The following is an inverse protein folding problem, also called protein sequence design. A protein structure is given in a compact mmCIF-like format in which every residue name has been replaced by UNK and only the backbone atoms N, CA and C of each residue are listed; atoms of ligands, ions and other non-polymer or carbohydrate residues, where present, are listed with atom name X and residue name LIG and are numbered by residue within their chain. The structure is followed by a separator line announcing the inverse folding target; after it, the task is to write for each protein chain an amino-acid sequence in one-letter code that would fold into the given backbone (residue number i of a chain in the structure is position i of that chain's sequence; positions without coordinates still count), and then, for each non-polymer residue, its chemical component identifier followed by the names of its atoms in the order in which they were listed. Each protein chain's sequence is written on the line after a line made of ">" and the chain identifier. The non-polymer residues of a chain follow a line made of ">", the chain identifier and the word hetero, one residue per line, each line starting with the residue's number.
data_IF_128153935218
#
_entry.id   IF_128153935218
#
_cell.length_a   1.000
_cell.length_b   1.000
_cell.length_c   1.000
_cell.angle_alpha   90.00
_cell.angle_beta   90.00
_cell.angle_gamma   90.00
#
_symmetry.space_group_name_H-M   'P 1'
#
loop_
_entity.id
_entity.type
_entity.pdbx_description
1 polymer ?
#
# COMPACT_ATOMS: atom_id res chain seq x y z
N UNK A 1 0.02 -25.87 -3.35
CA UNK A 1 -0.36 -24.35 -3.41
C UNK A 1 -0.75 -24.50 -1.38
N UNK A 2 -1.57 -25.57 -0.91
CA UNK A 2 -2.50 -25.97 0.28
C UNK A 2 -1.47 -25.67 1.22
N UNK A 3 -0.29 -26.54 0.64
CA UNK A 3 0.73 -26.87 2.05
C UNK A 3 1.49 -25.81 2.14
N UNK A 4 2.09 -24.43 1.22
CA UNK A 4 2.16 -23.38 1.16
C UNK A 4 1.62 -22.44 2.05
N UNK A 5 0.26 -22.46 1.72
CA UNK A 5 -0.34 -21.60 2.47
C UNK A 5 -0.53 -22.11 4.14
N UNK A 6 -0.73 -22.99 4.22
CA UNK A 6 -0.84 -23.72 5.58
C UNK A 6 1.10 -23.36 6.75
N UNK A 7 1.84 -23.92 5.91
CA UNK A 7 2.71 -23.23 6.21
C UNK A 7 3.12 -21.55 6.78
N UNK A 8 2.53 -20.83 5.55
CA UNK A 8 2.48 -19.40 5.78
C UNK A 8 1.44 -18.85 7.15
N UNK A 9 0.73 -19.71 7.10
CA UNK A 9 -0.46 -19.71 8.10
C UNK A 9 0.25 -19.57 10.18
N UNK A 10 1.14 -20.75 9.72
CA UNK A 10 1.80 -21.64 10.69
C UNK A 10 2.43 -20.65 11.59
N UNK A 11 3.60 -19.78 10.13
CA UNK A 11 4.35 -18.51 10.55
C UNK A 11 3.90 -17.46 11.45
N UNK A 12 2.90 -17.15 10.95
CA UNK A 12 2.02 -15.98 11.52
C UNK A 12 1.72 -16.09 12.60
N UNK A 13 1.69 -17.49 12.72
CA UNK A 13 0.77 -17.27 14.52
C UNK A 13 1.74 -17.49 15.00
N UNK A 14 3.35 -18.02 14.85
CA UNK A 14 4.28 -17.90 15.63
C UNK A 14 5.23 -15.88 15.73
N UNK A 15 4.35 -15.54 14.63
CA UNK A 15 5.07 -13.87 15.13
C UNK A 15 3.96 -13.13 15.01
N UNK A 16 2.68 -13.37 15.79
CA UNK A 16 1.52 -12.26 16.51
C UNK A 16 2.18 -11.55 17.41
N UNK A 17 3.13 -11.40 18.07
CA UNK A 17 3.59 -10.10 18.51
C UNK A 17 4.32 -8.94 17.26
N UNK A 18 4.53 -9.57 15.98
CA UNK A 18 4.72 -8.45 14.97
C UNK A 18 3.53 -8.27 14.27
N UNK A 19 2.54 -8.99 14.23
CA UNK A 19 1.08 -8.38 13.82
C UNK A 19 0.92 -7.28 15.02
N UNK A 20 1.02 -7.55 16.21
CA UNK A 20 0.66 -6.36 17.23
C UNK A 20 1.38 -5.09 17.26
N UNK A 21 2.87 -5.14 16.73
CA UNK A 21 3.19 -4.37 16.28
C UNK A 21 2.60 -3.21 15.40
N UNK A 22 2.58 -3.70 14.38
CA UNK A 22 2.00 -3.70 12.71
C UNK A 22 0.84 -2.85 12.89
N UNK A 23 -0.14 -3.02 13.81
CA UNK A 23 -1.40 -2.76 14.13
C UNK A 23 -1.10 -1.49 15.17
N UNK A 24 -0.60 -1.64 16.06
CA UNK A 24 0.14 -0.29 16.67
C UNK A 24 0.90 1.01 16.03
N UNK A 25 1.35 0.45 14.76
CA UNK A 25 2.07 1.33 13.91
C UNK A 25 1.06 2.05 12.72
N UNK A 26 0.04 0.72 12.53
CA UNK A 26 -0.95 1.48 11.97
C UNK A 26 -1.84 2.29 12.28
N UNK A 27 -2.40 1.98 13.54
CA UNK A 27 -3.22 3.00 14.50
C UNK A 27 -2.86 4.19 14.28
N UNK A 28 -1.65 4.18 14.74
CA UNK A 28 -1.09 5.26 15.13
C UNK A 28 -1.01 6.21 13.79
N UNK A 29 -0.51 5.37 12.79
CA UNK A 29 -1.06 6.14 11.69
C UNK A 29 -2.49 6.80 11.09
N UNK A 30 -3.07 5.97 11.43
CA UNK A 30 -4.66 6.53 11.43
C UNK A 30 -5.16 7.67 12.00
N UNK A 31 -4.61 7.32 13.54
CA UNK A 31 -4.94 9.19 14.29
C UNK A 31 -3.97 10.09 13.92
N UNK A 32 -2.61 9.80 13.05
CA UNK A 32 -2.03 11.06 12.31
C UNK A 32 -2.81 11.46 11.36
N UNK A 33 -3.01 11.34 10.52
CA UNK A 33 -3.96 10.82 9.58
C UNK A 33 -5.32 11.71 9.47
N UNK A 34 -6.15 11.37 10.89
CA UNK A 34 -7.28 11.37 11.50
C UNK A 34 -7.30 13.18 11.74
N UNK A 35 -6.16 13.32 12.40
CA UNK A 35 -5.63 14.88 12.87
C UNK A 35 -5.55 15.47 12.09
N UNK A 36 -4.50 15.27 10.90
CA UNK A 36 -4.01 15.97 9.46
C UNK A 36 -5.82 16.80 8.98
N UNK A 37 -6.54 15.54 8.72
CA UNK A 37 -8.08 16.09 7.89
C UNK A 37 -8.85 16.80 8.68
N UNK A 38 -8.72 16.51 10.21
CA UNK A 38 -9.63 17.73 11.10
C UNK A 38 -9.03 18.95 11.15
N UNK A 39 -7.70 19.09 10.94
CA UNK A 39 -7.15 20.32 11.02
C UNK A 39 -7.15 21.19 9.54
N UNK A 40 -7.09 20.60 8.51
CA UNK A 40 -6.63 20.68 7.18
C UNK A 40 -8.05 20.98 6.05
N UNK A 41 -8.27 19.33 6.19
CA UNK A 41 -9.49 19.32 5.03
C UNK A 41 -10.76 19.44 5.58
N UNK A 42 -11.03 19.32 7.01
CA UNK A 42 -12.93 19.87 7.52
C UNK A 42 -12.99 20.98 7.02
N UNK A 43 -11.65 22.48 7.68
CA UNK A 43 -12.34 23.56 7.29
C UNK A 43 -12.21 24.13 5.85
N UNK A 44 -11.58 23.62 4.94
CA UNK A 44 -11.57 23.81 3.70
C UNK A 44 -12.72 23.10 3.19
N UNK A 45 -12.80 22.23 3.86
CA UNK A 45 -14.44 21.47 3.48
C UNK A 45 -16.10 22.24 3.65
N UNK A 46 -15.50 22.75 4.72
CA UNK A 46 -17.10 23.26 5.41
C UNK A 46 -16.68 24.90 4.47
N UNK A 47 -15.73 25.32 4.23
CA UNK A 47 -15.61 26.48 3.12
C UNK A 47 -16.50 26.91 2.05
N UNK A 48 -16.76 25.78 1.30
CA UNK A 48 -16.95 25.11 0.16
C UNK A 48 -18.81 25.43 -0.03
N UNK A 49 -18.93 26.03 -1.16
CA UNK A 49 -20.60 26.80 -1.45
C UNK A 49 -21.06 25.42 -2.00
N UNK A 50 -21.67 24.75 -0.86
CA UNK A 50 -22.32 23.43 -1.47
C UNK A 50 -23.55 23.55 -1.99
N UNK A 51 -23.99 22.83 -3.03
CA UNK A 51 -25.64 23.57 -3.78
C UNK A 51 -26.38 23.70 -3.00
N UNK A 52 -26.73 22.47 -1.54
CA UNK A 52 -27.55 22.17 -0.80
C UNK A 52 -27.52 23.29 0.35
N UNK A 53 -26.69 24.04 0.44
CA UNK A 53 -26.83 25.55 1.01
C UNK A 53 -26.81 26.83 0.65
N UNK A 54 -27.23 27.04 -0.93
CA UNK A 54 -27.64 27.97 -1.82
C UNK A 54 -26.26 28.50 -2.71
N UNK A 55 -25.85 27.48 -2.43
CA UNK A 55 -24.19 27.51 -3.01
C UNK A 55 -24.68 27.93 -4.87
N UNK A 56 -24.42 29.43 -5.57
CA UNK A 56 -24.51 29.76 -6.84
C UNK A 56 -23.56 28.96 -7.39
N UNK A 57 -23.40 28.59 -9.10
CA UNK A 57 -22.48 27.89 -9.55
C UNK A 57 -21.17 29.13 -9.79
N UNK A 58 -21.29 30.00 -9.66
CA UNK A 58 -20.42 31.15 -9.44
C UNK A 58 -19.71 30.86 -8.17
N UNK A 59 -20.13 30.45 -6.96
CA UNK A 59 -19.80 30.68 -5.83
C UNK A 59 -18.78 29.78 -5.72
N UNK A 60 -19.02 28.66 -6.45
CA UNK A 60 -18.14 27.40 -6.52
C UNK A 60 -17.06 28.04 -7.36
N UNK A 61 -17.04 28.70 -8.75
CA UNK A 61 -16.21 28.76 -9.74
C UNK A 61 -14.91 30.16 -8.60
N UNK A 62 -15.82 31.15 -7.91
CA UNK A 62 -14.79 32.00 -7.41
C UNK A 62 -13.91 31.30 -6.19
N UNK A 63 -14.70 29.58 -5.12
CA UNK A 63 -14.18 29.17 -4.32
C UNK A 63 -12.90 28.79 -5.18
N UNK A 64 -12.89 28.35 -6.76
CA UNK A 64 -11.70 27.48 -6.81
C UNK A 64 -10.81 28.72 -7.10
N UNK A 65 -10.83 29.79 -7.76
CA UNK A 65 -9.98 30.85 -8.04
C UNK A 65 -9.05 31.42 -6.72
N UNK A 66 -9.76 31.66 -5.79
CA UNK A 66 -9.63 32.04 -4.54
C UNK A 66 -8.92 30.58 -4.09
N UNK A 67 -8.98 29.23 -4.30
CA UNK A 67 -8.00 28.12 -3.80
C UNK A 67 -6.79 28.36 -4.25
N UNK A 68 -6.56 28.68 -5.65
CA UNK A 68 -5.90 28.82 -6.71
C UNK A 68 -4.60 29.82 -6.13
N UNK A 69 -5.31 31.02 -5.88
CA UNK A 69 -4.49 32.21 -5.48
C UNK A 69 -3.78 31.89 -4.06
N UNK A 70 -4.96 30.96 -3.08
CA UNK A 70 -4.24 31.05 -1.74
C UNK A 70 -3.23 29.84 -1.59
N UNK A 71 -3.33 28.90 -2.35
CA UNK A 71 -2.30 27.74 -2.83
C UNK A 71 -1.08 28.52 -2.86
N UNK A 72 -0.88 29.50 -3.55
CA UNK A 72 0.68 30.60 -3.91
C UNK A 72 0.49 31.63 -2.36
N UNK A 73 -0.63 32.11 -1.76
CA UNK A 73 -0.18 33.50 -1.14
C UNK A 73 0.09 33.07 0.39
N UNK A 74 -0.80 32.52 0.84
CA UNK A 74 -1.75 31.56 1.91
C UNK A 74 -0.31 30.96 2.86
N UNK A 75 0.15 31.17 3.89
CA UNK A 75 1.27 30.44 4.60
C UNK A 75 0.63 28.92 5.29
N UNK A 76 -0.80 29.14 6.12
CA UNK A 76 -1.51 28.02 6.28
C UNK A 76 -1.11 26.70 5.20
N UNK A 77 -2.02 27.13 4.25
CA UNK A 77 -1.80 26.14 3.18
C UNK A 77 -0.44 25.25 2.74
N UNK A 78 0.49 26.49 2.96
CA UNK A 78 1.83 26.06 2.62
C UNK A 78 2.32 24.96 3.84
N UNK A 79 2.13 25.52 4.74
CA UNK A 79 1.98 24.18 6.64
C UNK A 79 1.48 23.17 6.50
N UNK A 80 0.16 23.04 5.78
CA UNK A 80 -0.54 22.06 5.73
C UNK A 80 -0.14 21.26 4.29
N UNK A 81 0.42 21.00 3.74
CA UNK A 81 1.20 20.65 2.21
C UNK A 81 2.46 20.45 3.26
N UNK A 82 2.83 20.56 3.77
CA UNK A 82 4.90 19.91 4.39
C UNK A 82 4.79 19.25 5.24
N UNK A 83 3.29 19.85 6.15
CA UNK A 83 2.67 18.10 7.25
C UNK A 83 2.73 17.60 6.25
N UNK A 84 1.45 17.53 5.73
CA UNK A 84 1.05 16.13 4.22
C UNK A 84 2.79 15.43 3.95
N UNK A 85 3.54 16.59 3.15
CA UNK A 85 5.21 15.90 2.72
C UNK A 85 5.90 14.94 3.91
N UNK A 86 5.62 15.59 4.99
CA UNK A 86 6.48 14.83 6.13
C UNK A 86 5.63 13.89 6.53
N UNK A 87 4.30 13.43 6.38
CA UNK A 87 3.46 12.24 6.37
C UNK A 87 3.88 11.66 5.68
N UNK A 88 3.71 11.84 4.39
CA UNK A 88 4.13 11.08 3.10
C UNK A 88 5.44 10.22 3.54
N UNK A 89 6.43 11.34 3.32
CA UNK A 89 7.76 10.55 3.30
C UNK A 89 8.31 9.88 4.54
N UNK A 90 7.32 10.18 6.00
CA UNK A 90 7.99 9.53 6.83
C UNK A 90 6.98 8.21 6.85
N UNK A 91 5.63 8.21 6.29
CA UNK A 91 5.52 6.69 5.86
C UNK A 91 6.21 5.87 4.66
N UNK A 92 6.70 6.45 4.04
CA UNK A 92 7.06 6.25 2.51
C UNK A 92 8.70 5.56 2.95
N UNK A 93 9.61 6.09 4.03
CA UNK A 93 10.60 5.54 4.60
C UNK A 93 10.26 4.28 6.18
N UNK A 94 9.28 4.37 6.42
CA UNK A 94 8.54 3.31 7.34
C UNK A 94 8.33 2.13 7.04
N UNK A 95 8.04 2.17 5.78
CA UNK A 95 7.42 0.95 5.16
C UNK A 95 8.34 -0.03 5.04
N UNK A 96 9.51 0.29 4.45
CA UNK A 96 10.68 -0.39 3.44
C UNK A 96 11.17 -1.16 4.60
N UNK A 97 11.38 -0.57 6.06
CA UNK A 97 12.13 -1.04 6.97
C UNK A 97 11.23 -1.85 7.72
N UNK A 98 10.08 -1.56 7.84
CA UNK A 98 9.12 -2.61 8.46
C UNK A 98 9.27 -3.64 7.79
N UNK A 99 9.11 -3.81 6.41
CA UNK A 99 9.25 -4.86 5.80
C UNK A 99 10.71 -6.00 5.60
N UNK A 100 11.81 -5.14 6.00
CA UNK A 100 13.14 -5.56 6.40
C UNK A 100 13.45 -6.26 7.39
N UNK A 101 12.77 -5.52 8.51
CA UNK A 101 12.66 -6.24 9.71
C UNK A 101 11.74 -7.55 9.55
N UNK A 102 10.55 -7.54 9.01
CA UNK A 102 9.83 -8.95 8.45
C UNK A 102 10.17 -10.32 7.93
N UNK A 103 11.35 -9.51 6.96
CA UNK A 103 11.89 -10.93 6.23
C UNK A 103 12.72 -11.28 6.72
N UNK A 104 13.75 -10.33 7.37
CA UNK A 104 15.09 -11.12 7.98
C UNK A 104 14.02 -12.20 9.16
N UNK A 105 13.29 -11.64 9.66
CA UNK A 105 12.90 -12.44 10.55
C UNK A 105 12.69 -13.91 10.24
N UNK A 106 11.68 -14.15 8.87
CA UNK A 106 10.92 -14.94 8.21
C UNK A 106 11.81 -15.98 8.37
N UNK A 107 13.19 -15.37 7.61
CA UNK A 107 14.39 -16.29 7.17
C UNK A 107 14.98 -17.08 8.43
N UNK A 108 15.39 -15.97 9.31
CA UNK A 108 15.68 -16.97 10.88
C UNK A 108 14.18 -18.07 11.85
N UNK A 109 13.10 -17.72 10.98
CA UNK A 109 12.40 -18.80 11.59
C UNK A 109 12.50 -19.84 10.82
N UNK A 110 12.99 -19.59 9.53
CA UNK A 110 13.09 -20.80 8.62
C UNK A 110 14.68 -21.66 8.88
N UNK A 111 15.60 -20.78 9.52
CA UNK A 111 16.85 -21.54 10.35
C UNK A 111 16.43 -22.40 11.79
N UNK A 112 14.64 -22.33 12.04
CA UNK A 112 15.11 -22.88 13.67
C UNK A 112 15.07 -21.72 14.66
N UNK A 113 15.64 -20.64 14.69
CA UNK A 113 15.75 -19.66 15.55
C UNK A 113 14.60 -18.84 16.00
N UNK A 114 14.74 -19.15 17.52
CA UNK A 114 13.33 -17.88 17.85
C UNK A 114 13.60 -16.93 18.37
N UNK A 115 13.34 -15.60 18.15
CA UNK A 115 14.28 -14.20 18.51
C UNK A 115 13.31 -13.23 17.94
N UNK A 116 13.81 -12.11 19.02
CA UNK A 116 13.29 -10.49 18.76
C UNK A 116 13.96 -10.80 17.53
N UNK A 117 14.09 -11.10 16.29
CA UNK A 117 15.14 -10.45 15.04
C UNK A 117 14.49 -9.64 14.01
N UNK A 118 13.27 -8.58 14.08
CA UNK A 118 12.44 -8.12 13.64
C UNK A 118 13.54 -6.69 13.66
N UNK A 119 13.44 -5.86 14.76
CA UNK A 119 14.62 -4.99 15.33
C UNK A 119 16.21 -5.29 14.82
N UNK A 120 16.93 -6.59 14.86
CA UNK A 120 18.15 -6.15 13.99
C UNK A 120 18.07 -6.40 12.64
N UNK A 121 16.91 -7.00 12.11
CA UNK A 121 16.40 -7.12 10.71
C UNK A 121 16.39 -5.59 9.94
N UNK A 122 15.89 -4.74 10.69
CA UNK A 122 15.76 -3.44 10.23
C UNK A 122 16.81 -2.40 10.17
N UNK A 123 17.88 -2.77 11.09
CA UNK A 123 18.70 -2.31 11.12
C UNK A 123 19.90 -2.23 9.65
N UNK A 124 20.06 -3.88 9.68
CA UNK A 124 20.89 -4.68 8.70
C UNK A 124 20.01 -4.48 7.03
N UNK A 125 19.30 -4.51 7.02
CA UNK A 125 18.59 -5.08 5.43
C UNK A 125 17.50 -4.02 5.16
N UNK A 126 17.75 -2.55 6.53
CA UNK A 126 16.76 -1.32 6.20
C UNK A 126 17.24 -0.85 4.95
N UNK A 127 18.61 -0.09 4.62
CA UNK A 127 18.63 0.36 3.14
C UNK A 127 18.73 -0.07 2.45
N UNK A 128 19.39 -1.44 2.06
CA UNK A 128 19.07 -2.15 0.81
C UNK A 128 17.26 -2.76 0.44
N UNK A 129 16.95 -2.59 1.19
CA UNK A 129 15.53 -2.66 0.66
C UNK A 129 14.76 -1.22 0.72
N UNK A 130 15.06 -0.69 1.22
CA UNK A 130 14.79 0.98 0.46
C UNK A 130 15.20 1.34 -0.69
N UNK A 131 16.45 0.74 -1.09
CA UNK A 131 16.88 1.02 -2.32
C UNK A 131 15.62 0.35 -3.26
N UNK A 132 15.57 -1.28 -3.16
CA UNK A 132 14.76 -1.97 -3.78
C UNK A 132 13.37 -1.18 -3.87
N UNK A 133 12.65 -0.57 -2.69
CA UNK A 133 11.61 0.03 -3.16
C UNK A 133 11.54 1.73 -3.56
N UNK A 134 12.82 2.13 -3.35
CA UNK A 134 12.40 3.21 -4.76
C UNK A 134 12.85 3.04 -6.02
N UNK A 135 13.23 1.91 -6.56
CA UNK A 135 13.72 0.96 -7.62
C UNK A 135 12.08 0.77 -8.16
N UNK A 136 11.51 -0.02 -7.03
CA UNK A 136 9.68 0.31 -7.28
C UNK A 136 9.08 1.25 -7.49
N UNK A 137 9.65 2.09 -6.88
CA UNK A 137 8.62 3.73 -6.66
C UNK A 137 8.94 4.05 -8.18
N UNK A 138 9.81 4.25 -8.76
CA UNK A 138 10.77 4.69 -9.94
C UNK A 138 10.09 3.81 -11.12
N UNK A 139 9.95 2.88 -11.04
CA UNK A 139 9.52 1.78 -12.17
C UNK A 139 7.90 1.49 -12.08
N UNK A 140 7.19 2.03 -10.94
CA UNK A 140 5.85 2.09 -11.19
C UNK A 140 5.41 2.97 -11.74
N UNK A 141 6.00 4.58 -11.26
CA UNK A 141 5.68 5.45 -11.88
C UNK A 141 6.04 5.62 -13.57
N UNK A 142 7.29 5.17 -13.68
CA UNK A 142 7.34 5.19 -15.29
C UNK A 142 6.22 5.18 -16.29
N UNK A 143 6.00 4.44 -16.54
CA UNK A 143 4.39 4.68 -17.76
C UNK A 143 3.46 5.47 -16.95
N UNK A 144 3.33 5.98 -16.17
CA UNK A 144 2.97 6.74 -15.49
C UNK A 144 2.73 7.94 -16.31
N UNK A 145 4.13 8.45 -16.52
CA UNK A 145 4.93 9.52 -17.34
C UNK A 145 3.87 9.69 -18.89
N UNK A 146 3.81 8.60 -19.75
CA UNK A 146 3.03 8.54 -20.69
C UNK A 146 1.88 7.91 -20.84
N UNK A 147 1.03 7.85 -19.74
CA UNK A 147 -0.06 7.68 -19.55
C UNK A 147 -0.97 9.08 -19.22
N UNK A 148 0.10 9.87 -18.28
CA UNK A 148 -0.60 11.14 -17.98
C UNK A 148 -1.45 12.08 -19.16
N UNK A 149 -0.72 12.40 -20.07
CA UNK A 149 -0.77 13.25 -21.11
C UNK A 149 -2.19 12.62 -21.74
N UNK A 150 -2.05 11.57 -22.38
CA UNK A 150 -3.09 10.79 -22.81
C UNK A 150 -4.41 10.77 -22.04
N UNK A 151 -4.73 10.75 -20.55
CA UNK A 151 -5.67 10.83 -20.09
C UNK A 151 -5.84 12.34 -19.88
N UNK A 152 -5.24 12.80 -19.70
CA UNK A 152 -5.48 14.15 -19.59
C UNK A 152 -5.99 14.85 -20.38
N UNK A 153 -5.12 14.63 -22.04
CA UNK A 153 -6.36 15.37 -23.09
C UNK A 153 -7.94 14.63 -23.27
N UNK A 154 -8.09 13.27 -22.98
CA UNK A 154 -9.02 12.58 -23.12
C UNK A 154 -9.76 12.69 -21.60
N UNK A 155 -9.65 13.36 -20.70
CA UNK A 155 -10.63 14.09 -19.68
C UNK A 155 -10.78 15.51 -20.02
N UNK A 156 -9.70 16.47 -21.15
CA UNK A 156 -10.48 17.87 -21.04
C UNK A 156 -11.48 17.46 -22.47
N UNK A 157 -11.45 16.82 -23.21
CA UNK A 157 -12.11 16.67 -24.57
C UNK A 157 -13.53 16.28 -24.44
N UNK A 158 -14.19 15.82 -23.00
CA UNK A 158 -15.61 15.30 -23.07
C UNK A 158 -15.93 15.83 -21.72
N UNK A 159 -16.56 16.45 -21.83
CA UNK A 159 -17.74 15.98 -20.27
C UNK A 159 -18.17 14.55 -19.42
N UNK A 160 -17.79 14.63 -18.15
CA UNK A 160 -18.02 13.15 -17.44
C UNK A 160 -18.56 12.13 -17.86
N UNK A 161 -18.59 11.19 -19.47
CA UNK A 161 -19.22 10.06 -19.79
C UNK A 161 -19.03 9.07 -19.55
N UNK A 162 -19.42 8.23 -19.12
CA UNK A 162 -19.84 6.86 -18.60
C UNK A 162 -19.07 6.15 -19.35
N UNK A 163 -19.36 6.25 -20.70
CA UNK A 163 -18.27 5.89 -22.22
C UNK A 163 -16.96 6.11 -22.15
N UNK A 164 -16.22 7.06 -21.28
CA UNK A 164 -14.98 7.42 -21.57
C UNK A 164 -14.38 6.62 -20.44
N UNK A 165 -14.67 5.98 -19.29
CA UNK A 165 -14.45 5.09 -18.72
C UNK A 165 -14.09 3.73 -18.89
N UNK A 166 -14.80 3.22 -19.93
CA UNK A 166 -14.59 2.23 -20.15
C UNK A 166 -13.50 1.88 -21.40
N UNK A 167 -13.21 3.36 -21.88
CA UNK A 167 -12.12 3.52 -22.83
C UNK A 167 -10.98 3.49 -22.24
N UNK A 168 -10.77 4.20 -20.96
CA UNK A 168 -9.43 4.45 -20.15
C UNK A 168 -8.76 3.41 -18.99
N UNK A 169 -10.05 1.99 -18.92
CA UNK A 169 -9.86 0.92 -18.28
C UNK A 169 -8.97 0.14 -18.65
N UNK A 170 -8.67 -0.38 -19.97
CA UNK A 170 -7.70 -1.35 -20.72
C UNK A 170 -6.58 -0.50 -20.15
N UNK A 171 -6.04 0.43 -20.57
CA UNK A 171 -5.10 1.06 -20.05
C UNK A 171 -4.41 1.03 -18.62
N UNK A 172 -5.42 1.02 -17.78
CA UNK A 172 -5.48 1.06 -16.02
C UNK A 172 -5.57 -0.16 -15.87
N UNK A 173 -6.26 -1.59 -16.79
CA UNK A 173 -5.69 -2.49 -16.17
C UNK A 173 -4.45 -2.80 -16.54
N UNK A 174 -4.20 -2.61 -17.69
CA UNK A 174 -2.61 -2.65 -18.49
C UNK A 174 -1.48 -2.35 -17.48
N UNK A 175 -1.66 -1.25 -17.00
CA UNK A 175 -0.50 -0.46 -15.86
C UNK A 175 -0.80 -1.27 -14.34
N UNK A 176 -2.39 -1.57 -13.77
CA UNK A 176 -2.32 -2.77 -12.75
C UNK A 176 -1.36 -4.34 -13.26
N UNK A 177 -1.63 -4.68 -14.30
CA UNK A 177 -0.73 -5.68 -14.40
C UNK A 177 0.30 -5.81 -14.16
N UNK A 178 1.46 -4.62 -15.18
CA UNK A 178 2.62 -4.17 -15.32
C UNK A 178 3.09 -3.71 -13.54
N UNK A 179 2.34 -2.85 -12.78
CA UNK A 179 2.31 -2.76 -11.61
C UNK A 179 2.95 -3.70 -10.87
N UNK A 180 2.30 -5.03 -10.77
CA UNK A 180 1.68 -5.99 -10.27
C UNK A 180 3.39 -7.14 -10.71
N UNK A 181 3.50 -7.33 -11.70
CA UNK A 181 4.37 -8.16 -12.40
C UNK A 181 5.76 -7.11 -11.98
N UNK A 182 5.80 -5.88 -11.60
CA UNK A 182 7.40 -5.51 -11.23
C UNK A 182 7.19 -5.74 -9.78
N UNK A 183 6.31 -5.91 -9.00
CA UNK A 183 6.36 -6.09 -7.75
C UNK A 183 6.65 -7.20 -7.21
N UNK A 184 6.49 -8.04 -7.96
CA UNK A 184 6.47 -9.24 -7.69
C UNK A 184 7.45 -9.68 -8.06
N UNK A 185 8.60 -9.13 -9.25
CA UNK A 185 9.82 -9.54 -9.59
C UNK A 185 10.53 -9.12 -8.29
N UNK A 186 10.29 -7.91 -8.00
CA UNK A 186 11.57 -7.12 -6.94
C UNK A 186 11.06 -7.61 -5.57
N UNK A 187 9.95 -8.23 -4.99
CA UNK A 187 9.99 -8.98 -4.03
C UNK A 187 10.96 -10.25 -3.74
N UNK A 188 11.01 -10.98 -5.16
CA UNK A 188 11.68 -12.13 -5.13
C UNK A 188 13.26 -11.79 -5.20
N UNK A 189 13.56 -10.61 -5.60
CA UNK A 189 14.55 -10.30 -5.85
C UNK A 189 14.96 -10.14 -3.96
N UNK A 190 14.60 -9.13 -3.52
CA UNK A 190 14.83 -9.02 -2.42
C UNK A 190 14.69 -10.19 -1.01
N UNK A 191 13.95 -11.30 -1.10
CA UNK A 191 14.47 -12.34 -0.98
C UNK A 191 15.19 -13.34 -0.50
N UNK A 192 15.61 -13.16 -2.35
CA UNK A 192 17.10 -13.51 -2.44
C UNK A 192 18.12 -12.98 -2.17
N UNK A 193 18.21 -11.79 -1.78
CA UNK A 193 19.17 -10.95 -1.39
C UNK A 193 19.18 -11.21 0.51
N UNK A 194 17.81 -10.96 0.95
CA UNK A 194 18.17 -11.20 2.55
C UNK A 194 18.54 -13.16 2.83
N UNK A 195 17.94 -13.80 1.65
CA UNK A 195 18.51 -15.18 1.66
C UNK A 195 19.83 -15.68 1.33
N UNK A 196 20.90 -14.73 1.17
CA UNK A 196 22.12 -15.26 0.42
C UNK A 196 21.98 -15.79 -0.54
N UNK A 197 21.33 -16.05 -1.50
CA UNK A 197 21.28 -17.47 -2.70
C UNK A 197 21.25 -16.34 -3.49
N UNK A 198 21.55 -14.96 -3.99
CA UNK A 198 22.20 -14.14 -5.03
C UNK A 198 20.83 -13.81 -5.33
N UNK A 199 20.39 -12.13 -6.27
CA UNK A 199 19.59 -11.71 -6.45
C UNK A 199 19.46 -12.17 -7.64
N UNK A 200 20.02 -12.74 -8.84
CA UNK A 200 20.36 -12.97 -10.02
C UNK A 200 19.80 -14.57 -10.11
N UNK A 201 19.79 -15.49 -9.36
CA UNK A 201 19.01 -16.71 -8.85
C UNK A 201 18.12 -16.63 -8.66
N UNK A 202 17.60 -15.45 -8.08
CA UNK A 202 16.09 -15.53 -7.28
C UNK A 202 15.53 -14.95 -8.36
N UNK A 203 15.68 -14.17 -9.29
CA UNK A 203 15.17 -13.85 -10.22
C UNK A 203 14.96 -14.45 -11.45
N UNK A 204 15.59 -15.71 -11.66
CA UNK A 204 15.22 -17.11 -12.41
C UNK A 204 14.29 -18.12 -11.43
N UNK A 205 14.23 -17.94 -10.62
CA UNK A 205 13.04 -18.63 -9.77
C UNK A 205 11.81 -18.19 -9.49
N UNK A 206 11.70 -16.29 -9.95
CA UNK A 206 10.86 -16.05 -9.86
C UNK A 206 9.97 -15.75 -11.07
N UNK A 207 10.37 -16.29 -12.33
CA UNK A 207 10.27 -16.43 -13.76
C UNK A 207 10.03 -17.42 -13.75
N UNK A 208 10.28 -18.49 -13.04
CA UNK A 208 9.88 -20.25 -13.48
C UNK A 208 8.54 -19.84 -12.22
N UNK A 209 8.25 -19.35 -11.26
CA UNK A 209 7.30 -19.09 -10.11
C UNK A 209 5.89 -18.23 -10.57
N UNK A 210 6.26 -17.49 -11.60
CA UNK A 210 5.35 -16.48 -11.90
C UNK A 210 4.14 -16.99 -11.84
N UNK A 211 3.42 -17.82 -12.07
CA UNK A 211 2.30 -18.42 -12.57
C UNK A 211 1.81 -18.45 -10.94
N UNK A 212 2.51 -19.43 -10.13
CA UNK A 212 2.16 -20.09 -9.13
C UNK A 212 2.05 -18.63 -8.11
N UNK A 213 3.04 -17.81 -8.06
CA UNK A 213 2.93 -16.86 -7.09
C UNK A 213 2.36 -15.72 -7.32
N UNK A 214 1.51 -15.32 -8.82
CA UNK A 214 0.54 -14.45 -8.96
C UNK A 214 -0.61 -14.64 -8.43
N UNK A 215 -0.60 -15.91 -8.51
CA UNK A 215 -2.38 -16.42 -7.85
C UNK A 215 -2.18 -16.59 -6.57
N UNK A 216 -1.12 -16.68 -6.08
CA UNK A 216 -1.04 -16.90 -4.16
C UNK A 216 -1.22 -15.26 -4.40
N UNK A 217 -0.72 -14.62 -4.26
CA UNK A 217 -0.83 -13.03 -4.21
C UNK A 217 -2.21 -12.44 -4.31
N UNK A 218 -2.87 -13.22 -5.53
CA UNK A 218 -4.02 -12.36 -6.16
C UNK A 218 -5.62 -12.74 -4.56
N UNK A 219 -5.11 -14.22 -4.58
CA UNK A 219 -6.01 -15.04 -3.84
C UNK A 219 -6.38 -14.63 -2.55
N UNK A 220 -4.99 -13.82 -1.81
CA UNK A 220 -4.69 -13.44 -0.44
C UNK A 220 -4.64 -12.08 -0.79
N UNK A 221 -4.49 -11.06 -1.86
CA UNK A 221 -4.99 -9.71 -1.57
C UNK A 221 -6.54 -9.68 -1.98
N UNK A 222 -7.14 -10.69 -2.64
CA UNK A 222 -8.44 -10.35 -3.19
C UNK A 222 -9.32 -10.59 -1.36
N UNK A 223 -8.80 -11.99 -1.09
CA UNK A 223 -9.47 -11.68 0.83
C UNK A 223 -9.14 -10.54 1.78
N UNK A 224 -8.00 -9.79 1.34
CA UNK A 224 -7.72 -8.60 2.13
C UNK A 224 -8.59 -7.46 1.96
N UNK A 225 -9.30 -7.54 0.34
CA UNK A 225 -9.96 -6.41 -0.30
C UNK A 225 -11.37 -6.80 0.10
N UNK A 226 -12.07 -8.04 0.19
CA UNK A 226 -13.05 -8.22 0.33
C UNK A 226 -13.54 -7.54 1.61
N UNK A 227 -12.56 -7.66 2.92
CA UNK A 227 -12.02 -7.40 4.25
C UNK A 227 -12.59 -5.99 4.14
N UNK A 228 -11.91 -5.35 3.71
CA UNK A 228 -11.83 -3.88 3.74
C UNK A 228 -12.88 -3.16 2.84
N UNK A 229 -13.69 -3.84 2.19
CA UNK A 229 -14.83 -3.11 1.65
C UNK A 229 -16.23 -3.79 2.24
N UNK A 230 -15.76 -4.73 3.28
CA UNK A 230 -16.64 -5.04 4.38
C UNK A 230 -16.67 -3.94 5.38
N UNK A 231 -15.88 -3.75 5.67
CA UNK A 231 -15.08 -2.58 6.64
C UNK A 231 -15.68 -1.02 6.34
N UNK A 232 -15.61 -0.73 4.99
CA UNK A 232 -16.14 0.51 4.29
C UNK A 232 -17.56 0.60 4.54
N UNK A 233 -18.48 -0.50 3.69
CA UNK A 233 -19.53 -0.45 3.72
C UNK A 233 -20.29 -0.39 5.13
N UNK A 234 -19.75 -0.85 6.06
CA UNK A 234 -20.13 -1.33 7.34
C UNK A 234 -20.29 0.31 8.19
N UNK A 235 -19.08 0.59 7.59
CA UNK A 235 -18.96 2.24 8.47
C UNK A 235 -19.57 3.15 7.54
N UNK A 236 -20.22 3.12 6.46
CA UNK A 236 -21.47 3.73 5.74
C UNK A 236 -22.38 3.69 6.17
N UNK A 237 -22.97 2.68 6.63
CA UNK A 237 -24.19 1.86 6.64
C UNK A 237 -24.33 2.42 8.25
N UNK A 238 -23.59 2.27 9.66
CA UNK A 238 -24.14 2.30 10.45
C UNK A 238 -22.88 3.14 11.12
N UNK A 239 -23.43 5.00 11.23
CA UNK A 239 -22.22 5.53 12.02
C UNK A 239 -22.86 5.94 13.32
N UNK A 240 -21.94 5.66 14.23
CA UNK A 240 -21.95 6.04 15.67
C UNK A 240 -20.65 4.98 16.14
N UNK A 241 -20.83 4.72 17.76
CA UNK A 241 -19.43 4.03 17.88
C UNK A 241 -19.47 3.00 17.51
N UNK A 242 -19.88 1.79 16.97
CA UNK A 242 -19.53 0.58 15.97
C UNK A 242 -18.88 0.95 15.02
N UNK A 243 -19.13 1.86 14.36
CA UNK A 243 -18.06 2.19 13.08
C UNK A 243 -16.79 2.89 13.71
N UNK A 244 -16.80 3.30 14.49
CA UNK A 244 -15.04 3.72 15.17
C UNK A 244 -14.32 2.54 16.04
N UNK A 245 -14.99 1.59 16.44
CA UNK A 245 -14.66 0.74 16.38
C UNK A 245 -14.14 -0.34 15.32
N UNK A 246 -15.15 -0.48 14.40
CA UNK A 246 -14.51 -1.54 12.97
C UNK A 246 -13.47 -0.30 12.37
N UNK A 247 -13.38 0.68 12.30
CA UNK A 247 -12.31 1.55 11.33
C UNK A 247 -11.08 1.37 12.30
N UNK A 248 -11.29 1.40 13.24
CA UNK A 248 -10.19 1.20 14.27
C UNK A 248 -9.37 -0.29 14.24
N UNK A 249 -10.09 -1.49 13.95
CA UNK A 249 -10.11 -2.83 13.76
C UNK A 249 -9.38 -2.98 12.69
N UNK A 250 -10.07 -2.73 11.46
CA UNK A 250 -10.24 -2.86 10.34
C UNK A 250 -8.32 -2.58 9.11
N UNK A 251 -7.31 -2.21 10.08
CA UNK A 251 -5.99 -2.29 9.90
C UNK A 251 -5.73 -3.96 10.32
N UNK A 252 -6.53 -4.70 10.97
CA UNK A 252 -5.52 -6.04 11.54
C UNK A 252 -6.26 -6.63 10.86
N UNK A 253 -7.43 -7.05 10.03
CA UNK A 253 -7.18 -8.20 9.04
C UNK A 253 -6.21 -7.82 7.74
N UNK A 254 -6.46 -6.80 7.43
CA UNK A 254 -5.91 -6.24 6.42
C UNK A 254 -4.27 -6.90 6.43
N UNK A 255 -3.76 -6.05 7.68
CA UNK A 255 -2.21 -6.52 8.21
C UNK A 255 -1.75 -8.41 8.53
N UNK A 256 -2.72 -8.75 8.66
CA UNK A 256 -2.66 -10.65 8.60
C UNK A 256 -2.48 -10.66 7.11
N UNK A 257 -3.50 -10.32 6.39
CA UNK A 257 -3.36 -10.96 5.23
C UNK A 257 -2.21 -10.60 4.48
N UNK A 258 -1.54 -9.51 4.52
CA UNK A 258 -0.74 -8.91 4.28
C UNK A 258 0.72 -10.16 4.86
N UNK A 259 0.34 -9.88 5.89
CA UNK A 259 1.50 -11.32 6.32
C UNK A 259 1.70 -12.48 6.33
N UNK A 260 0.53 -13.03 5.39
CA UNK A 260 0.53 -14.46 5.46
C UNK A 260 0.26 -14.49 3.63
N UNK A 261 0.18 -13.48 3.02
CA UNK A 261 0.77 -13.06 2.01
C UNK A 261 2.50 -13.36 1.66
N UNK A 262 2.70 -12.56 1.99
CA UNK A 262 4.41 -12.61 2.41
C UNK A 262 4.95 -13.96 2.75
N UNK A 263 4.51 -14.46 3.97
CA UNK A 263 4.84 -15.85 4.32
C UNK A 263 4.80 -16.82 3.79
N UNK A 264 3.62 -17.35 2.97
CA UNK A 264 2.83 -18.11 1.88
C UNK A 264 4.13 -17.93 0.30
N UNK A 265 4.26 -16.53 0.00
CA UNK A 265 5.41 -16.55 -0.71
C UNK A 265 6.75 -16.67 -0.87
N UNK A 266 7.43 -16.07 1.02
CA UNK A 266 8.28 -16.75 1.22
C UNK A 266 8.51 -18.69 1.04
N UNK A 267 7.59 -19.06 1.17
CA UNK A 267 7.64 -20.47 1.83
C UNK A 267 7.61 -20.79 0.46
N UNK A 268 6.88 -20.45 -0.57
CA UNK A 268 6.93 -21.63 -1.77
C UNK A 268 8.66 -21.04 -2.46
N UNK A 269 9.26 -20.01 -2.54
CA UNK A 269 10.21 -19.32 -2.92
C UNK A 269 11.69 -20.22 -2.09
N UNK A 270 11.49 -20.51 -0.66
CA UNK A 270 12.31 -21.14 -0.16
C UNK A 270 12.12 -22.63 -0.29
N UNK A 271 10.68 -23.15 -0.62
CA UNK A 271 10.53 -24.82 -1.17
C UNK A 271 11.56 -24.77 -2.42
N UNK A 272 11.53 -23.95 -3.45
CA UNK A 272 12.21 -24.01 -4.68
C UNK A 272 13.83 -23.79 -5.16
N UNK A 273 13.89 -23.42 -4.13
CA UNK A 273 15.29 -22.89 -3.68
C UNK A 273 16.47 -24.19 -3.05
N UNK A 274 15.23 -24.67 -2.47
CA UNK A 274 16.09 -26.38 -1.65
C UNK A 274 15.93 -27.73 -2.72
N UNK A 275 15.10 -27.38 -3.46
CA UNK A 275 15.25 -28.30 -4.34
C UNK A 275 15.83 -27.92 -6.04
N UNK A 276 17.30 -28.40 -6.11
CA UNK A 276 18.16 -28.44 -7.60
C UNK A 276 17.94 -28.46 -8.87
#
# INVERSE_FOLDING_TARGET
>A
MRIWITRGWGSVKEQLYILILLFIYRLLWGYLMYRFVRSAVVPALLRYPSENAGGSAIGRMLYYIEAQLSLSANPDVRRWLWTLLILVAARLLAAPFIRAGLLNELHQESRGERGLFFFPGMKKYGLPILLFSVTEWVLTLLPLYWLLPKVYRLILSSYWEPALLFRILPWLLAWLLYVFIIRLVLLYMQFGYTGGTGVFASLLIALRCIFHASVLQALLGAGGFLISLICAVTGWLWPGLPALFIRQLAPLPSTLFDMWGLSAQYHLWHSKTADP
#
